data_IF_480026575733
#
_entry.id   IF_480026575733
#
_cell.length_a   1.000
_cell.length_b   1.000
_cell.length_c   1.000
_cell.angle_alpha   90.00
_cell.angle_beta   90.00
_cell.angle_gamma   90.00
#
_symmetry.space_group_name_H-M   'P 1'
#
loop_
_entity.id
_entity.type
_entity.pdbx_description
1 polymer ?
#
# COMPACT_ATOMS: atom_id res chain seq x y z
N UNK A 1 0.55 5.79 0.92
CA UNK A 1 0.17 4.30 0.84
C UNK A 1 0.01 3.97 -0.74
N UNK A 2 0.28 3.24 -1.01
CA UNK A 2 0.02 2.69 -2.21
C UNK A 2 -0.22 0.99 -2.73
N UNK A 3 -0.82 0.52 -3.36
CA UNK A 3 -1.36 -0.96 -3.66
C UNK A 3 -1.42 -0.99 -4.81
N UNK A 4 -2.04 -2.43 -5.93
CA UNK A 4 -2.00 -2.62 -6.86
C UNK A 4 -1.67 -2.09 -8.07
N UNK A 5 -0.32 -2.57 -7.86
CA UNK A 5 0.84 -1.82 -9.14
C UNK A 5 0.86 -2.56 -10.08
N UNK A 6 0.83 -3.83 -9.79
CA UNK A 6 0.72 -4.94 -10.44
C UNK A 6 2.05 -4.60 -11.62
N UNK A 7 2.23 -4.79 -12.93
CA UNK A 7 3.55 -4.77 -13.79
C UNK A 7 3.24 -3.33 -14.17
N UNK A 8 2.57 -2.39 -14.11
CA UNK A 8 2.01 -1.13 -14.88
C UNK A 8 3.21 -0.34 -14.51
N UNK A 9 4.75 -0.14 -14.98
CA UNK A 9 5.78 0.44 -15.44
C UNK A 9 5.88 1.53 -15.69
N UNK A 10 5.24 2.26 -16.55
CA UNK A 10 4.78 3.64 -16.22
C UNK A 10 4.16 4.49 -15.36
N UNK A 11 3.39 3.83 -14.60
CA UNK A 11 2.50 4.16 -13.23
C UNK A 11 3.40 3.90 -12.13
N UNK A 12 3.74 2.77 -12.15
CA UNK A 12 4.90 2.63 -10.88
C UNK A 12 6.22 4.01 -10.98
N UNK A 13 6.33 4.59 -11.47
CA UNK A 13 7.51 5.33 -12.09
C UNK A 13 7.00 6.55 -11.47
N UNK A 14 5.64 6.85 -12.07
CA UNK A 14 5.01 7.94 -11.79
C UNK A 14 4.81 8.06 -10.26
N UNK A 15 4.07 7.03 -9.50
CA UNK A 15 3.97 7.17 -8.43
C UNK A 15 5.26 6.96 -7.48
N UNK A 16 6.58 6.48 -8.36
CA UNK A 16 7.75 6.38 -7.00
C UNK A 16 8.04 8.27 -7.27
N UNK A 17 7.74 8.89 -8.36
CA UNK A 17 8.01 10.42 -8.50
C UNK A 17 7.34 11.21 -8.05
N UNK A 18 6.11 10.75 -7.91
CA UNK A 18 5.01 11.97 -6.83
C UNK A 18 5.64 11.82 -5.22
N UNK A 19 6.15 10.73 -5.18
CA UNK A 19 6.13 10.28 -3.72
C UNK A 19 7.44 10.93 -3.03
N UNK A 20 8.26 10.94 -4.46
CA UNK A 20 9.83 11.26 -3.72
C UNK A 20 9.64 13.22 -3.93
N UNK A 21 8.49 13.83 -4.42
CA UNK A 21 8.48 15.58 -3.67
C UNK A 21 7.74 15.86 -2.88
N UNK A 22 6.86 14.31 -1.97
CA UNK A 22 6.31 14.88 -0.84
C UNK A 22 7.41 14.32 0.33
N UNK A 23 7.27 15.43 1.72
CA UNK A 23 8.04 14.98 2.53
C UNK A 23 7.42 13.86 3.36
N UNK A 24 7.93 12.64 3.51
CA UNK A 24 6.53 11.25 3.89
C UNK A 24 7.80 10.65 5.03
N UNK A 25 7.22 10.18 6.36
CA UNK A 25 7.59 9.71 7.03
C UNK A 25 8.01 7.95 6.65
N UNK A 26 7.24 7.25 5.26
CA UNK A 26 7.12 6.18 5.11
C UNK A 26 5.86 5.69 4.07
N UNK A 27 6.51 4.98 2.98
CA UNK A 27 5.86 4.71 2.32
C UNK A 27 5.13 3.17 2.61
N UNK A 28 4.14 2.96 2.22
CA UNK A 28 3.36 1.41 2.43
C UNK A 28 2.67 0.93 1.20
N UNK A 29 3.27 -0.14 0.70
CA UNK A 29 2.29 -1.04 -0.08
C UNK A 29 1.71 -1.72 0.31
N UNK A 30 0.34 -2.36 -0.02
CA UNK A 30 -0.50 -3.22 0.01
C UNK A 30 -0.63 -4.22 -0.41
N UNK A 31 0.34 -4.50 -1.13
CA UNK A 31 0.58 -5.80 -2.21
C UNK A 31 0.36 -5.90 -3.52
N UNK A 32 0.52 -6.91 -4.36
CA UNK A 32 0.23 -7.14 -5.98
C UNK A 32 1.25 -6.16 -6.42
N UNK A 33 2.63 -6.77 -6.38
CA UNK A 33 3.06 -5.82 -7.80
C UNK A 33 3.43 -6.82 -8.65
N UNK A 34 3.00 -7.98 -8.43
CA UNK A 34 3.11 -9.09 -9.87
C UNK A 34 4.77 -10.14 -10.35
N UNK A 35 5.27 -9.25 -10.41
CA UNK A 35 6.30 -9.52 -11.00
C UNK A 35 7.80 -9.07 -9.80
N UNK A 36 8.82 -9.62 -10.47
CA UNK A 36 10.43 -9.40 -9.44
C UNK A 36 10.63 -7.86 -10.30
N UNK A 37 10.30 -7.50 -11.84
CA UNK A 37 10.84 -6.82 -13.02
C UNK A 37 10.05 -4.91 -12.15
N UNK A 38 8.70 -5.65 -11.69
CA UNK A 38 8.13 -4.31 -11.65
C UNK A 38 8.38 -4.18 -10.14
N UNK A 39 9.02 -4.28 -9.71
CA UNK A 39 9.61 -3.71 -8.35
C UNK A 39 10.89 -2.52 -8.73
N UNK A 40 11.40 -2.99 -10.02
CA UNK A 40 12.91 -2.06 -10.58
C UNK A 40 12.85 -0.39 -9.74
N UNK A 41 11.29 0.19 -10.51
CA UNK A 41 10.91 1.80 -9.87
C UNK A 41 11.16 1.74 -8.60
N UNK A 42 11.30 1.21 -7.65
CA UNK A 42 11.62 1.67 -6.22
C UNK A 42 13.01 1.60 -5.42
N UNK A 43 13.87 1.12 -6.68
CA UNK A 43 14.96 1.21 -6.12
C UNK A 43 15.33 3.20 -6.18
N UNK A 44 14.67 3.65 -6.88
CA UNK A 44 14.83 5.78 -6.94
C UNK A 44 14.01 5.51 -5.67
N UNK A 45 12.99 5.38 -5.13
CA UNK A 45 12.58 6.09 -3.85
C UNK A 45 12.88 6.14 -2.98
N UNK A 46 13.25 7.51 -2.91
CA UNK A 46 14.18 8.40 -1.87
C UNK A 46 13.29 7.67 -0.22
N UNK A 47 12.31 7.50 0.11
CA UNK A 47 11.64 7.33 1.73
C UNK A 47 12.28 5.71 1.98
N UNK A 48 11.85 5.46 3.32
CA UNK A 48 11.84 4.31 3.54
C UNK A 48 10.43 3.86 2.77
N UNK A 49 10.39 2.27 3.30
CA UNK A 49 9.13 1.52 2.92
C UNK A 49 9.00 0.54 2.87
N UNK A 50 7.85 0.31 3.31
CA UNK A 50 7.51 -1.31 4.50
C UNK A 50 6.47 -1.87 3.01
N UNK A 51 6.18 -2.89 2.84
CA UNK A 51 5.54 -3.77 1.88
C UNK A 51 4.94 -5.16 1.98
N UNK A 52 3.45 -5.56 1.36
CA UNK A 52 3.48 -7.02 2.06
C UNK A 52 2.94 -7.42 0.82
N UNK A 53 2.93 -9.03 0.67
CA UNK A 53 2.48 -9.62 -0.34
C UNK A 53 0.73 -9.59 -1.00
N UNK A 54 0.49 -9.29 -1.92
CA UNK A 54 -0.76 -9.80 -2.33
C UNK A 54 -0.98 -11.13 -2.91
N UNK A 55 -2.44 -11.53 -3.72
CA UNK A 55 -2.81 -12.56 -3.94
C UNK A 55 -2.20 -13.14 -5.31
N UNK A 56 -1.58 -11.99 -6.33
CA UNK A 56 -0.88 -12.00 -7.46
C UNK A 56 0.57 -11.99 -7.44
N UNK A 57 1.12 -12.05 -6.07
CA UNK A 57 2.87 -12.05 -5.99
C UNK A 57 3.03 -13.43 -6.16
N UNK A 58 3.93 -14.05 -7.08
CA UNK A 58 3.76 -15.60 -7.03
C UNK A 58 5.54 -15.50 -7.06
N UNK A 59 6.23 -14.86 -7.44
CA UNK A 59 7.84 -14.81 -7.31
C UNK A 59 8.29 -14.06 -5.87
N UNK A 60 7.64 -14.44 -4.59
CA UNK A 60 7.86 -13.87 -3.56
C UNK A 60 9.16 -13.46 -2.79
N UNK A 61 10.33 -15.01 -3.02
CA UNK A 61 11.61 -14.86 -2.39
C UNK A 61 12.63 -13.34 -3.60
N UNK A 62 11.96 -14.09 -4.99
CA UNK A 62 12.65 -12.57 -5.94
C UNK A 62 12.42 -10.93 -5.44
N UNK A 63 11.32 -10.82 -5.57
CA UNK A 63 10.62 -9.57 -5.27
C UNK A 63 10.94 -8.96 -3.59
N UNK A 64 11.20 -9.87 -2.27
CA UNK A 64 11.52 -9.80 -1.07
C UNK A 64 13.00 -9.41 -1.22
N UNK A 65 13.88 -10.27 -2.06
CA UNK A 65 15.11 -10.04 -2.30
C UNK A 65 15.95 -8.91 -3.03
N UNK A 66 15.05 -8.31 -3.85
CA UNK A 66 15.33 -6.93 -4.58
C UNK A 66 14.70 -5.80 -3.92
N UNK A 67 13.78 -5.84 -3.06
CA UNK A 67 13.15 -4.81 -2.39
C UNK A 67 14.13 -4.48 -1.57
N UNK A 68 15.14 -5.67 -0.81
CA UNK A 68 15.49 -5.68 0.32
C UNK A 68 17.23 -4.91 -0.35
N UNK A 69 17.61 -5.28 -1.71
CA UNK A 69 19.01 -4.76 -2.47
C UNK A 69 18.72 -3.34 -2.16
N UNK A 70 17.38 -2.94 -2.39
CA UNK A 70 16.93 -1.24 -2.72
C UNK A 70 16.58 -0.57 -1.41
N UNK A 71 17.22 -1.42 -0.02
CA UNK A 71 16.74 -0.34 1.03
C UNK A 71 15.04 -0.86 1.36
N UNK A 72 14.43 -1.25 0.78
CA UNK A 72 13.29 -1.49 1.24
C UNK A 72 13.04 -3.21 1.74
N UNK A 73 11.44 -3.23 2.71
CA UNK A 73 11.43 -4.25 3.79
C UNK A 73 9.73 -4.48 2.81
N UNK A 74 10.13 -6.24 2.89
CA UNK A 74 8.31 -6.72 2.79
C UNK A 74 8.46 -7.40 4.15
N UNK A 75 7.01 -7.41 4.40
CA UNK A 75 7.03 -8.24 5.83
C UNK A 75 6.27 -9.64 5.94
N UNK A 76 5.98 -10.42 4.66
CA UNK A 76 4.71 -11.14 4.56
C UNK A 76 3.59 -10.96 3.82
N UNK A 77 2.69 -11.38 4.11
CA UNK A 77 0.97 -11.26 3.63
C UNK A 77 0.11 -10.49 4.42
N UNK A 78 1.22 -9.81 6.09
CA UNK A 78 0.43 -9.24 6.75
C UNK A 78 1.25 -8.48 7.80
N UNK A 79 1.58 -6.92 8.07
CA UNK A 79 2.24 -6.24 8.87
C UNK A 79 1.31 -5.97 10.02
N UNK A 80 2.05 -5.43 11.11
CA UNK A 80 1.49 -4.36 11.86
C UNK A 80 2.69 -3.71 12.25
N UNK A 81 2.13 -1.86 12.11
CA UNK A 81 3.21 -1.05 12.74
C UNK A 81 2.56 -0.12 13.20
N UNK A 82 3.28 -0.15 14.24
CA UNK A 82 3.24 1.24 15.01
C UNK A 82 4.13 2.75 14.86
N UNK A 83 3.64 3.65 14.41
CA UNK A 83 3.77 4.77 14.15
C UNK A 83 3.18 5.97 15.22
N UNK A 84 3.99 6.28 15.75
CA UNK A 84 4.01 7.05 17.36
C UNK A 84 2.68 7.28 17.90
N UNK A 85 2.72 5.42 17.96
CA UNK A 85 1.56 4.88 18.99
C UNK A 85 0.23 5.00 18.40
N UNK A 86 0.25 4.80 16.95
CA UNK A 86 -0.82 4.52 15.99
C UNK A 86 -0.63 3.04 15.73
N UNK A 87 -1.64 2.30 16.31
CA UNK A 87 -1.60 0.87 15.79
C UNK A 87 -1.71 0.65 13.79
N UNK A 88 -1.47 0.17 13.27
CA UNK A 88 -1.52 -0.15 12.00
C UNK A 88 -1.51 -1.57 11.67
N UNK A 89 -2.56 -1.82 10.92
CA UNK A 89 -2.78 -3.29 10.38
C UNK A 89 -2.48 -2.99 8.71
N UNK A 90 -1.75 -3.75 7.68
CA UNK A 90 -1.55 -4.06 6.89
C UNK A 90 -1.71 -5.37 6.07
N UNK A 91 -3.07 -5.63 5.38
CA UNK A 91 -2.85 -6.48 4.42
C UNK A 91 -3.55 -6.17 3.24
N UNK A 92 -3.66 -7.55 2.19
CA UNK A 92 -3.62 -7.10 0.79
C UNK A 92 -5.56 -6.80 0.91
N UNK A 93 -6.31 -7.81 1.36
CA UNK A 93 -7.79 -7.65 1.43
C UNK A 93 -7.89 -8.60 0.94
N UNK A 94 -7.57 -9.82 0.29
CA UNK A 94 -8.13 -10.97 -0.45
C UNK A 94 -8.81 -12.23 0.20
N UNK A 95 -9.01 -11.85 1.40
CA UNK A 95 -9.56 -12.90 2.28
C UNK A 95 -10.57 -11.82 3.17
N UNK A 96 -11.97 -11.44 2.57
CA UNK A 96 -12.51 -10.67 3.20
C UNK A 96 -13.04 -11.13 4.89
N UNK A 97 -13.31 -12.44 4.83
CA UNK A 97 -13.40 -12.49 6.50
C UNK A 97 -12.70 -12.52 7.42
N UNK A 98 -11.30 -12.65 7.01
CA UNK A 98 -9.69 -11.51 7.99
C UNK A 98 -9.80 -10.47 7.97
N UNK A 99 -10.41 -9.68 7.01
CA UNK A 99 -10.16 -8.36 6.85
C UNK A 99 -11.77 -8.11 7.72
N UNK A 100 -12.65 -8.41 7.50
CA UNK A 100 -13.99 -8.04 8.59
C UNK A 100 -13.52 -8.81 10.33
N UNK A 101 -12.67 -9.60 10.57
CA UNK A 101 -12.54 -10.21 11.52
C UNK A 101 -11.64 -9.01 12.63
N UNK A 102 -10.64 -8.47 11.56
CA UNK A 102 -9.89 -7.12 12.52
C UNK A 102 -10.39 -6.13 12.69
N UNK A 103 -11.58 -5.53 11.75
CA UNK A 103 -12.37 -4.42 11.73
C UNK A 103 -12.97 -4.78 13.35
N UNK A 104 -13.58 -5.86 13.41
CA UNK A 104 -14.31 -6.07 14.22
C UNK A 104 -13.67 -5.82 15.69
N UNK A 105 -12.22 -6.91 15.66
CA UNK A 105 -11.47 -6.99 16.63
C UNK A 105 -11.05 -5.87 17.80
N UNK A 106 -10.99 -4.59 16.52
CA UNK A 106 -10.72 -3.30 17.55
C UNK A 106 -9.41 -3.22 17.70
N UNK A 107 -8.72 -4.13 17.38
CA UNK A 107 -7.38 -3.81 18.05
C UNK A 107 -6.35 -3.38 17.40
N UNK A 108 -6.77 -2.61 16.27
CA UNK A 108 -5.58 -1.59 15.36
C UNK A 108 -6.77 0.02 15.12
N UNK A 109 -5.79 0.60 15.23
CA UNK A 109 -6.78 1.84 14.99
C UNK A 109 -6.66 2.49 13.55
N UNK A 110 -5.82 1.64 12.36
CA UNK A 110 -5.71 2.13 10.95
C UNK A 110 -6.04 0.73 10.51
N UNK A 111 -6.79 0.14 9.59
CA UNK A 111 -6.44 -0.51 9.15
C UNK A 111 -6.38 -0.38 7.36
N UNK A 112 -5.21 -0.62 6.75
CA UNK A 112 -4.66 -0.65 5.59
C UNK A 112 -4.47 -1.53 4.41
N UNK A 113 -5.47 -1.59 3.15
CA UNK A 113 -5.62 -2.98 1.95
C UNK A 113 -5.45 -2.21 0.95
N UNK A 114 -5.64 -3.30 -0.11
CA UNK A 114 -5.79 -3.27 -1.44
C UNK A 114 -6.88 -3.81 -2.10
N UNK A 115 -6.43 -4.66 -3.06
CA UNK A 115 -7.55 -6.11 -3.81
C UNK A 115 -7.99 -5.62 -4.17
N UNK A 116 -9.91 -4.79 -4.19
CA UNK A 116 -10.54 -4.38 -4.24
C UNK A 116 -10.33 -3.57 -5.46
N UNK A 117 -9.37 -2.42 -6.08
CA UNK A 117 -8.81 -1.75 -6.37
C UNK A 117 -9.68 -0.49 -6.62
N UNK A 118 -10.16 -0.31 -5.58
CA UNK A 118 -11.29 0.81 -5.20
C UNK A 118 -10.86 1.63 -4.12
N UNK A 119 -10.96 2.74 -4.34
CA UNK A 119 -10.77 3.94 -3.24
C UNK A 119 -12.05 3.96 -2.12
N UNK A 120 -11.51 3.10 -0.88
CA UNK A 120 -12.27 2.89 0.45
C UNK A 120 -11.78 3.85 1.49
N UNK A 121 -12.71 4.86 2.21
CA UNK A 121 -12.11 5.58 3.30
C UNK A 121 -13.48 5.36 4.10
N UNK A 122 -13.43 4.39 4.97
CA UNK A 122 -14.19 4.17 6.08
C UNK A 122 -13.67 4.25 7.52
N UNK A 123 -14.77 4.84 8.22
CA UNK A 123 -14.53 5.05 9.87
C UNK A 123 -15.88 4.07 10.17
N UNK A 124 -14.87 2.52 10.83
CA UNK A 124 -16.36 2.00 11.67
C UNK A 124 -15.89 1.05 12.56
N UNK A 125 -16.26 1.51 14.12
CA UNK A 125 -16.16 0.50 15.04
C UNK A 125 -14.73 1.41 15.73
N UNK A 126 -14.38 2.32 15.57
CA UNK A 126 -13.20 3.35 15.87
C UNK A 126 -12.27 3.40 15.20
N UNK A 127 -12.39 1.81 14.12
CA UNK A 127 -10.99 2.07 12.96
C UNK A 127 -11.13 2.58 11.87
N UNK A 128 -10.07 3.37 11.49
CA UNK A 128 -9.81 3.51 10.34
C UNK A 128 -9.70 2.80 9.05
N UNK A 129 -10.39 2.89 8.10
CA UNK A 129 -10.24 1.62 7.24
C UNK A 129 -9.93 1.92 6.03
N UNK A 130 -8.87 1.87 5.17
CA UNK A 130 -8.30 2.79 4.09
C UNK A 130 -7.75 1.61 2.45
N UNK A 131 -8.12 2.09 1.85
CA UNK A 131 -7.80 1.45 0.13
C UNK A 131 -7.61 2.68 -0.26
N UNK A 132 -6.42 2.40 -0.94
CA UNK A 132 -5.92 3.97 -1.93
C UNK A 132 -6.61 3.88 -3.08
N UNK A 133 -7.00 2.54 -3.51
CA UNK A 133 -7.51 2.37 -5.17
C UNK A 133 -6.27 1.27 -5.83
N UNK A 134 -6.50 1.68 -7.13
CA UNK A 134 -5.01 0.93 -7.96
C UNK A 134 -3.80 1.90 -8.52
N UNK A 135 -2.69 1.73 -8.94
CA UNK A 135 -1.68 2.54 -9.36
C UNK A 135 -1.87 1.99 -10.71
N UNK A 136 -2.31 0.53 -10.83
CA UNK A 136 -2.02 -0.09 -12.06
C UNK A 136 -3.30 0.39 -13.16
N UNK A 137 -4.50 1.08 -12.69
CA UNK A 137 -5.39 1.21 -13.18
C UNK A 137 -6.29 0.62 -14.61
N UNK A 138 -6.28 -0.86 -14.11
CA UNK A 138 -6.35 -2.01 -15.13
C UNK A 138 -8.20 -2.48 -15.25
N UNK A 139 -8.22 -2.37 -13.55
CA UNK A 139 -9.95 -2.15 -13.16
C UNK A 139 -11.07 -1.03 -13.22
N UNK A 140 -10.17 -0.25 -12.98
CA UNK A 140 -10.83 1.56 -12.59
C UNK A 140 -10.81 2.25 -13.82
N UNK A 141 -9.70 2.00 -14.47
CA UNK A 141 -9.17 2.99 -15.42
C UNK A 141 -8.86 4.36 -14.10
N UNK A 142 -8.66 4.24 -12.67
CA UNK A 142 -8.00 5.29 -12.30
C UNK A 142 -7.01 5.28 -11.51
N UNK A 143 -5.94 5.86 -11.35
CA UNK A 143 -4.58 5.41 -11.22
C UNK A 143 -4.21 6.55 -9.98
N UNK A 144 -3.86 5.85 -8.65
CA UNK A 144 -4.40 6.12 -7.33
C UNK A 144 -3.33 5.83 -6.28
N UNK A 145 -3.06 7.02 -5.19
CA UNK A 145 -2.48 6.56 -4.33
C UNK A 145 -3.24 7.24 -3.08
N UNK A 146 -2.97 7.21 -1.87
CA UNK A 146 -3.09 8.27 -0.78
C UNK A 146 -1.92 8.49 0.10
N UNK A 147 -2.50 9.59 0.62
CA UNK A 147 -1.65 10.35 1.95
C UNK A 147 -2.41 10.25 2.84
N UNK A 148 -1.87 9.73 4.40
CA UNK A 148 -2.61 9.30 5.23
C UNK A 148 -1.49 10.40 6.73
N UNK A 149 -2.20 10.95 6.87
CA UNK A 149 -2.02 11.82 8.41
C UNK A 149 -1.91 10.48 9.02
N UNK A 150 -1.56 9.62 10.47
CA UNK A 150 -1.75 8.99 10.92
C UNK A 150 -2.54 9.73 12.46
N UNK A 151 -1.78 10.83 12.74
CA UNK A 151 -2.52 11.50 13.93
C UNK A 151 -3.24 12.14 13.72
N UNK A 152 -3.55 13.03 12.75
CA UNK A 152 -5.08 13.34 12.45
C UNK A 152 -6.32 12.87 12.07
N UNK A 153 -5.77 10.91 11.61
CA UNK A 153 -6.68 10.48 10.65
C UNK A 153 -7.57 11.05 9.76
N UNK A 154 -6.62 11.64 8.70
CA UNK A 154 -7.23 12.36 7.57
C UNK A 154 -6.45 11.56 6.47
N UNK A 155 -7.06 11.30 5.36
CA UNK A 155 -6.56 10.47 3.87
C UNK A 155 -6.89 11.62 2.84
N UNK A 156 -5.74 11.60 2.32
CA UNK A 156 -5.95 12.08 0.57
C UNK A 156 -5.39 11.74 -0.23
N UNK A 157 -6.84 11.41 -1.24
CA UNK A 157 -6.31 10.54 -2.47
C UNK A 157 -5.83 11.38 -3.84
N UNK A 158 -4.44 11.00 -4.39
CA UNK A 158 -3.79 11.37 -5.32
C UNK A 158 -4.19 10.78 -6.26
N UNK A 159 -4.28 11.75 -7.84
CA UNK A 159 -4.86 10.48 -8.60
C UNK A 159 -3.27 10.84 -9.86
N UNK A 160 -2.82 9.94 -9.74
CA UNK A 160 -1.45 9.87 -10.28
C UNK A 160 -1.76 10.69 -12.28
N UNK A 161 -2.69 11.40 -12.97
CA UNK A 161 -2.83 11.54 -14.13
C UNK A 161 -2.88 12.77 -13.55
N UNK A 162 -3.20 14.05 -12.72
CA UNK A 162 -3.11 15.10 -12.28
C UNK A 162 -2.19 15.63 -11.97
N UNK A 163 -1.27 14.78 -11.02
CA UNK A 163 0.12 15.27 -10.15
C UNK A 163 0.97 14.85 -11.70
#
# INVERSE_FOLDING_TARGET
>A
MLSDTHDRLPFIVKAVNVLNRIDLGLVIHCGDYSAPFAVNPYKDLKHQMVGIYGNNDAEKDLIASKMRNYGKEIKGEFAKLNLQGTKIAVLHGHNPELLEALIESKGFDIILHGHTHEVRIEQRAGTLIVNPGEVCGYLTGRHTIALLDTEARNVKILDLYKT
#
